data_IF_050763362904
#
_entry.id   IF_050763362904
#
_cell.length_a   1.000
_cell.length_b   1.000
_cell.length_c   1.000
_cell.angle_alpha   90.00
_cell.angle_beta   90.00
_cell.angle_gamma   90.00
#
_symmetry.space_group_name_H-M   'P 1'
#
loop_
_entity.id
_entity.type
_entity.pdbx_description
1 polymer ?
#
# COMPACT_ATOMS: atom_id res chain seq x y z
N UNK A 1 -11.27 -3.94 6.18
CA UNK A 1 -11.63 -4.81 4.61
C UNK A 1 -9.91 -5.35 4.79
N UNK A 2 -10.11 -6.52 3.68
CA UNK A 2 -9.10 -7.16 3.53
C UNK A 2 -8.27 -6.53 2.20
N UNK A 3 -7.09 -6.27 2.18
CA UNK A 3 -6.24 -5.35 1.33
C UNK A 3 -5.05 -5.97 0.52
N UNK A 4 -4.82 -6.42 -0.58
CA UNK A 4 -3.73 -7.60 -1.33
C UNK A 4 -3.09 -6.57 -2.23
N UNK A 5 -1.83 -6.02 -1.48
CA UNK A 5 -0.77 -5.21 -2.02
C UNK A 5 0.53 -5.69 -3.17
N UNK A 6 0.29 -7.28 -2.61
CA UNK A 6 1.32 -8.46 -3.51
C UNK A 6 1.39 -8.37 -5.14
N UNK A 7 1.63 -7.02 -5.32
CA UNK A 7 1.30 -7.41 -6.66
C UNK A 7 2.63 -5.92 -7.90
N UNK A 8 2.85 -6.50 -8.43
CA UNK A 8 3.90 -5.66 -8.98
C UNK A 8 3.16 -4.09 -10.04
N UNK A 9 4.16 -3.42 -9.69
CA UNK A 9 4.22 -1.84 -10.44
C UNK A 9 4.15 -1.88 -11.76
N UNK A 10 3.00 -1.14 -12.09
CA UNK A 10 2.97 -1.36 -14.06
C UNK A 10 3.17 -0.11 -14.27
N UNK A 11 3.98 0.10 -15.36
CA UNK A 11 5.01 1.19 -16.06
C UNK A 11 3.90 2.16 -16.38
N UNK A 12 3.94 3.26 -17.24
CA UNK A 12 2.94 4.17 -18.14
C UNK A 12 2.78 3.48 -19.60
N UNK A 13 3.66 2.93 -19.91
CA UNK A 13 3.44 1.63 -21.46
C UNK A 13 2.73 0.42 -20.79
N UNK A 14 1.99 0.95 -19.39
CA UNK A 14 1.21 -0.70 -19.15
C UNK A 14 2.06 -1.91 -19.02
N UNK A 15 3.14 -2.21 -19.44
CA UNK A 15 4.31 -3.15 -19.34
C UNK A 15 4.35 -3.36 -17.40
N UNK A 16 4.89 -4.63 -16.97
CA UNK A 16 5.45 -4.70 -15.43
C UNK A 16 6.63 -4.30 -15.34
N UNK A 17 7.01 -3.77 -14.69
CA UNK A 17 7.95 -3.47 -13.76
C UNK A 17 8.67 -4.41 -13.74
N UNK A 18 9.80 -4.95 -13.85
CA UNK A 18 10.35 -6.19 -13.17
C UNK A 18 10.98 -5.93 -12.17
N UNK A 19 10.94 -6.75 -11.40
CA UNK A 19 11.64 -6.65 -10.03
C UNK A 19 10.45 -6.09 -8.79
N UNK A 20 9.94 -5.02 -9.50
CA UNK A 20 8.90 -4.32 -8.56
C UNK A 20 8.11 -5.30 -7.96
N UNK A 21 7.71 -4.62 -6.53
CA UNK A 21 6.37 -4.93 -5.74
C UNK A 21 5.88 -3.83 -4.80
N UNK A 22 4.76 -3.73 -4.80
CA UNK A 22 3.91 -2.13 -4.54
C UNK A 22 4.10 -2.86 -2.66
N UNK A 23 3.64 -4.05 -2.41
CA UNK A 23 3.59 -4.43 -1.25
C UNK A 23 4.58 -4.16 -0.19
N UNK A 24 5.76 -4.81 -0.76
CA UNK A 24 7.72 -4.50 -0.56
C UNK A 24 7.64 -3.12 -0.41
N UNK A 25 7.66 -2.00 -1.43
CA UNK A 25 8.08 -0.74 -1.19
C UNK A 25 7.12 -0.23 -0.08
N UNK A 26 5.53 -0.07 -0.51
CA UNK A 26 4.94 0.22 1.03
C UNK A 26 5.41 -0.15 2.51
N UNK A 27 5.17 -1.10 2.72
CA UNK A 27 6.79 -1.92 3.55
C UNK A 27 7.53 -1.49 3.91
N UNK A 28 8.67 -1.45 2.94
CA UNK A 28 9.91 -0.31 3.59
C UNK A 28 9.42 0.94 4.01
N UNK A 29 8.43 1.72 3.32
CA UNK A 29 8.28 3.23 3.59
C UNK A 29 7.64 3.39 5.19
N UNK A 30 6.50 2.13 5.46
CA UNK A 30 6.06 2.58 6.87
C UNK A 30 7.06 2.07 8.18
N UNK A 31 8.21 1.39 7.39
CA UNK A 31 9.20 0.35 8.34
C UNK A 31 9.77 1.67 8.52
N UNK A 32 10.08 2.18 7.67
CA UNK A 32 10.89 4.19 8.00
C UNK A 32 10.52 5.18 8.62
N UNK A 33 9.20 4.83 8.66
CA UNK A 33 8.24 5.88 8.79
C UNK A 33 8.89 5.82 10.35
N UNK A 34 9.21 7.64 10.84
CA UNK A 34 9.41 8.47 12.05
C UNK A 34 8.05 8.82 13.13
N UNK A 35 7.16 9.16 11.84
CA UNK A 35 6.01 9.68 12.45
C UNK A 35 4.52 8.28 12.42
N UNK A 36 3.92 8.87 13.31
CA UNK A 36 2.75 7.89 12.96
C UNK A 36 2.37 6.92 14.26
N UNK A 37 1.48 5.88 14.36
CA UNK A 37 1.63 5.37 14.49
C UNK A 37 2.67 3.66 14.97
N UNK A 38 3.76 4.03 15.30
CA UNK A 38 4.94 2.98 15.30
C UNK A 38 4.60 1.31 15.12
N UNK A 39 3.52 0.97 16.37
CA UNK A 39 3.44 -0.55 16.51
C UNK A 39 2.34 -1.50 15.37
N UNK A 40 1.32 -0.06 15.22
CA UNK A 40 0.69 -0.20 13.89
C UNK A 40 1.31 -0.40 12.35
N UNK A 41 2.09 0.42 12.02
CA UNK A 41 2.80 0.94 10.79
C UNK A 41 4.28 -0.55 11.16
N UNK A 42 4.74 -1.04 11.70
CA UNK A 42 5.79 -1.96 11.75
C UNK A 42 4.77 -3.41 11.54
N UNK A 43 3.93 -3.38 12.62
CA UNK A 43 2.58 -4.56 12.09
C UNK A 43 2.61 -4.63 10.55
N UNK A 44 2.09 -3.85 9.83
CA UNK A 44 1.31 -3.73 8.69
C UNK A 44 2.78 -3.88 7.66
N UNK A 45 3.87 -3.30 7.89
CA UNK A 45 4.84 -3.49 6.93
C UNK A 45 5.56 -4.98 7.26
N UNK A 46 5.52 -5.32 8.27
CA UNK A 46 5.76 -7.03 7.99
C UNK A 46 5.15 -8.01 7.58
N UNK A 47 3.71 -7.76 7.39
CA UNK A 47 2.77 -8.41 6.99
C UNK A 47 3.07 -8.36 5.13
N UNK A 48 3.42 -6.99 4.95
CA UNK A 48 3.35 -6.36 3.51
C UNK A 48 4.49 -7.33 3.07
N UNK A 49 5.64 -6.56 3.04
CA UNK A 49 6.62 -7.57 3.45
C UNK A 49 7.31 -8.91 2.76
N UNK A 50 5.90 -9.58 3.57
CA UNK A 50 5.80 -11.13 3.39
C UNK A 50 5.27 -11.21 2.33
N UNK A 51 4.41 -9.95 1.68
CA UNK A 51 3.60 -10.72 0.25
C UNK A 51 1.76 -10.67 1.04
N UNK A 52 1.68 -10.80 2.46
CA UNK A 52 0.42 -10.93 2.95
C UNK A 52 -0.78 -9.97 2.82
N UNK A 53 -1.80 -10.15 2.50
CA UNK A 53 -2.91 -9.23 2.53
C UNK A 53 -3.11 -8.59 4.21
N UNK A 54 -3.28 -7.39 4.19
CA UNK A 54 -4.02 -6.67 5.42
C UNK A 54 -5.57 -6.46 5.69
N UNK A 55 -5.67 -6.76 6.89
CA UNK A 55 -7.12 -6.31 6.91
C UNK A 55 -7.27 -4.79 7.81
N UNK A 56 -7.59 -3.75 7.36
CA UNK A 56 -7.91 -2.74 7.92
C UNK A 56 -9.35 -1.98 8.16
N UNK A 57 -9.37 -1.56 9.73
CA UNK A 57 -10.52 -1.12 9.99
C UNK A 57 -10.75 0.53 8.96
N UNK A 58 -11.84 1.52 9.33
CA UNK A 58 -12.12 2.59 8.68
C UNK A 58 -11.20 3.30 9.25
N UNK A 59 -10.62 3.29 10.47
CA UNK A 59 -9.79 4.01 10.88
C UNK A 59 -8.46 4.10 10.10
N UNK A 60 -7.72 2.94 10.45
CA UNK A 60 -6.59 2.48 9.52
C UNK A 60 -6.82 2.46 8.26
N UNK A 61 -7.38 2.24 7.29
CA UNK A 61 -7.59 2.70 5.70
C UNK A 61 -7.43 4.11 5.96
N UNK A 62 -7.86 4.82 6.72
CA UNK A 62 -7.80 6.42 6.29
C UNK A 62 -6.45 7.16 6.86
N UNK A 63 -5.84 6.22 7.78
CA UNK A 63 -4.24 6.64 8.06
C UNK A 63 -3.13 6.44 6.93
N UNK A 64 -3.96 4.79 5.54
CA UNK A 64 -2.77 4.56 5.35
C UNK A 64 -3.20 5.06 3.98
N UNK A 65 -4.06 5.43 3.71
CA UNK A 65 -4.16 6.52 2.45
C UNK A 65 -3.65 7.91 2.76
N UNK A 66 -3.99 8.46 3.35
CA UNK A 66 -3.27 9.66 3.81
C UNK A 66 -1.55 9.82 4.00
N UNK A 67 -1.09 8.64 4.64
CA UNK A 67 0.47 8.15 4.65
C UNK A 67 0.58 7.93 3.08
N UNK A 68 0.03 7.43 2.21
CA UNK A 68 0.52 7.15 0.85
C UNK A 68 0.75 8.50 0.01
N UNK A 69 -0.65 9.44 0.36
CA UNK A 69 -1.22 10.40 -0.95
C UNK A 69 0.08 11.53 -0.27
N UNK A 70 0.37 11.86 1.19
CA UNK A 70 1.00 12.40 1.68
C UNK A 70 2.92 12.20 1.86
N UNK A 71 2.58 10.98 1.42
CA UNK A 71 4.25 10.61 1.25
C UNK A 71 5.30 11.45 0.50
N UNK A 72 6.33 12.29 0.64
CA UNK A 72 7.07 12.88 -0.28
C UNK A 72 7.93 12.41 -1.03
N UNK A 73 8.67 11.32 -0.86
CA UNK A 73 9.66 10.60 -1.79
C UNK A 73 9.14 9.55 -2.28
N UNK A 74 7.53 9.02 -2.54
CA UNK A 74 6.80 8.08 -3.33
C UNK A 74 6.69 8.88 -4.50
N UNK A 75 7.07 8.34 -5.91
CA UNK A 75 6.77 8.98 -7.00
C UNK A 75 4.89 8.74 -6.81
N UNK A 76 4.33 9.90 -7.64
CA UNK A 76 2.71 9.49 -8.45
C UNK A 76 2.79 8.18 -9.03
N UNK A 77 3.41 7.25 -9.78
CA UNK A 77 3.51 6.11 -10.36
C UNK A 77 2.83 4.88 -9.01
N UNK A 78 3.90 4.86 -8.54
CA UNK A 78 3.22 4.23 -6.84
C UNK A 78 2.08 4.40 -5.81
N UNK A 79 1.90 5.99 -5.94
CA UNK A 79 0.85 6.44 -5.09
C UNK A 79 -0.50 5.83 -5.82
N UNK A 80 -0.34 6.54 -6.94
CA UNK A 80 -1.79 5.62 -7.92
C UNK A 80 -2.01 4.05 -7.79
N UNK A 81 -1.08 3.46 -7.95
CA UNK A 81 -1.81 2.35 -8.07
C UNK A 81 -1.20 1.73 -6.71
N UNK A 82 -1.32 2.10 -5.37
CA UNK A 82 -1.09 1.81 -4.26
C UNK A 82 -2.79 2.15 -3.90
N UNK A 83 -3.28 3.73 -4.28
CA UNK A 83 -4.57 3.93 -3.82
C UNK A 83 -5.13 3.17 -4.67
N UNK A 84 -5.39 2.63 -5.91
CA UNK A 84 -6.49 1.48 -6.91
C UNK A 84 -6.82 0.25 -5.98
N UNK A 85 -5.66 -0.16 -5.54
CA UNK A 85 -6.11 -1.33 -4.66
C UNK A 85 -7.18 -1.36 -3.75
N UNK A 86 -7.40 -0.19 -2.95
CA UNK A 86 -8.40 0.23 -2.05
C UNK A 86 -9.93 0.70 -3.02
N UNK A 87 -9.52 1.43 -4.06
CA UNK A 87 -10.88 1.46 -5.19
C UNK A 87 -11.39 0.15 -5.75
N UNK A 88 -10.45 -0.63 -5.86
CA UNK A 88 -10.95 -1.97 -6.42
C UNK A 88 -11.90 -3.04 -5.57
N UNK A 89 -11.18 -3.00 -4.45
CA UNK A 89 -11.45 -3.92 -2.96
C UNK A 89 -12.74 -3.09 -2.65
N UNK A 90 -12.85 -1.97 -2.50
CA UNK A 90 -14.21 -1.33 -2.22
C UNK A 90 -15.45 -1.57 -3.27
N UNK A 91 -15.08 -1.81 -4.79
CA UNK A 91 -15.70 -1.91 -5.80
C UNK A 91 -16.14 -3.73 -5.66
N UNK A 92 -15.02 -4.32 -5.38
CA UNK A 92 -15.51 -6.02 -5.06
C UNK A 92 -16.82 -5.91 -3.98
N UNK A 93 -16.55 -5.54 -3.19
CA UNK A 93 -17.23 -5.45 -1.81
C UNK A 93 -18.61 -4.82 -2.19
N UNK A 94 -19.35 -3.85 -2.85
CA UNK A 94 -20.00 -3.47 -3.04
C UNK A 94 -21.09 -4.36 -4.40
N UNK A 95 -20.16 -4.82 -4.96
CA UNK A 95 -20.72 -5.94 -5.95
C UNK A 95 -21.62 -7.37 -5.66
#
# INVERSE_FOLDING_TARGET
MKLDFNQPIVGLDGNVIEGSNMGKILADQLAIATKGNALKFWEMATKLYCGEAIDLDQSDQSIVKDFIEKHESLPNLTKAQLLLVFIETEKKTKA
#
